data_IF_739418338240
#
_entry.id   IF_739418338240
#
_cell.length_a   1.000
_cell.length_b   1.000
_cell.length_c   1.000
_cell.angle_alpha   90.00
_cell.angle_beta   90.00
_cell.angle_gamma   90.00
#
_symmetry.space_group_name_H-M   'P 1'
#
loop_
_entity.id
_entity.type
_entity.pdbx_description
1 polymer ?
#
# COMPACT_ATOMS: atom_id res chain seq x y z
N UNK A 1 28.51 16.61 14.53
CA UNK A 1 29.72 16.88 13.45
C UNK A 1 29.39 15.15 12.79
N UNK A 2 28.58 15.42 11.67
CA UNK A 2 28.39 14.18 10.72
C UNK A 2 29.78 14.11 9.84
N UNK A 3 30.02 12.71 9.89
CA UNK A 3 31.98 12.24 9.80
C UNK A 3 31.59 12.92 8.35
N UNK A 4 32.33 13.40 7.71
CA UNK A 4 33.07 14.13 6.85
C UNK A 4 34.29 13.41 6.02
N UNK A 5 33.82 11.87 6.30
CA UNK A 5 34.49 10.67 5.74
C UNK A 5 33.96 9.59 5.51
N UNK A 6 33.14 9.98 5.21
CA UNK A 6 31.64 9.07 4.29
C UNK A 6 31.70 9.74 2.66
N UNK A 7 31.53 8.04 2.19
CA UNK A 7 30.74 8.35 0.79
C UNK A 7 29.90 8.34 0.58
N UNK A 8 29.34 10.03 -0.16
CA UNK A 8 28.35 10.27 -0.34
C UNK A 8 28.25 10.46 -2.04
N UNK A 9 26.88 9.27 -2.15
CA UNK A 9 26.65 8.64 -3.54
C UNK A 9 26.32 9.85 -4.58
N UNK A 10 26.19 11.18 -4.22
CA UNK A 10 25.76 11.83 -4.51
C UNK A 10 27.28 13.38 -5.60
N UNK A 11 27.84 12.70 -5.04
CA UNK A 11 29.34 13.88 -5.12
C UNK A 11 30.03 12.76 -6.65
N UNK A 12 30.99 13.38 -7.18
CA UNK A 12 32.15 12.98 -7.93
C UNK A 12 33.15 12.42 -6.69
N UNK A 13 33.93 11.04 -7.03
CA UNK A 13 35.18 10.48 -6.21
C UNK A 13 36.01 11.72 -5.78
N UNK A 14 36.24 12.93 -6.61
CA UNK A 14 37.40 13.45 -6.42
C UNK A 14 36.88 14.55 -5.21
N UNK A 15 35.64 14.83 -5.01
CA UNK A 15 35.61 15.86 -4.29
C UNK A 15 35.23 15.39 -2.90
N UNK A 16 35.83 14.12 -2.66
CA UNK A 16 35.55 13.21 -1.41
C UNK A 16 36.68 13.38 -0.14
N UNK A 17 36.78 14.09 0.22
CA UNK A 17 37.42 14.34 1.55
C UNK A 17 38.21 12.89 2.06
N UNK A 18 38.15 11.86 1.60
CA UNK A 18 37.96 10.57 2.10
C UNK A 18 39.37 10.00 1.07
N UNK A 19 39.18 10.42 -0.31
CA UNK A 19 40.14 10.25 -1.25
C UNK A 19 41.23 10.77 -1.06
N UNK A 20 41.74 12.50 -1.14
CA UNK A 20 42.70 12.90 -0.54
C UNK A 20 43.39 13.00 1.05
N UNK A 21 42.80 12.52 1.73
CA UNK A 21 43.19 11.82 3.21
C UNK A 21 44.20 10.75 2.85
N UNK A 22 43.62 9.61 1.96
CA UNK A 22 44.20 8.38 1.49
C UNK A 22 45.83 8.30 0.90
N UNK A 23 45.55 9.61 -0.38
CA UNK A 23 46.44 10.07 -1.20
C UNK A 23 47.65 10.87 -0.64
N UNK A 24 46.89 11.69 0.21
CA UNK A 24 48.49 12.49 1.19
C UNK A 24 48.95 11.72 1.90
N UNK A 25 48.00 10.88 2.71
CA UNK A 25 49.07 9.99 3.75
C UNK A 25 50.21 9.27 2.95
N UNK A 26 49.19 8.08 1.96
CA UNK A 26 50.11 7.40 1.22
C UNK A 26 51.47 8.76 0.63
N UNK A 27 51.11 9.71 -0.09
CA UNK A 27 52.73 10.68 -0.29
C UNK A 27 53.34 11.86 0.51
N UNK A 28 52.82 11.62 1.79
CA UNK A 28 53.40 11.94 3.29
C UNK A 28 54.88 10.64 3.78
N UNK A 29 53.83 9.72 3.54
CA UNK A 29 54.69 8.33 4.04
C UNK A 29 55.98 8.04 3.18
N UNK A 30 55.60 8.22 1.97
CA UNK A 30 56.88 8.07 0.62
C UNK A 30 57.56 9.61 0.53
N UNK A 31 57.58 10.34 1.09
CA UNK A 31 58.17 11.55 1.28
C UNK A 31 59.00 11.35 2.79
N UNK A 32 58.51 10.61 3.67
CA UNK A 32 59.46 10.63 5.09
C UNK A 32 60.44 9.30 4.42
N UNK A 33 60.19 8.56 3.80
CA UNK A 33 61.00 7.16 3.45
C UNK A 33 61.75 7.86 2.45
N UNK A 34 61.69 8.49 1.81
CA UNK A 34 62.82 9.16 0.11
C UNK A 34 63.66 10.09 1.12
N UNK A 35 63.18 10.97 2.21
CA UNK A 35 64.08 11.76 3.37
C UNK A 35 65.02 10.82 4.09
N UNK A 36 64.80 10.12 4.36
CA UNK A 36 65.31 8.72 5.42
C UNK A 36 66.30 7.94 4.33
N UNK A 37 65.99 7.66 3.16
CA UNK A 37 66.90 7.24 2.57
C UNK A 37 67.96 8.95 1.47
N UNK A 38 67.69 9.46 1.54
CA UNK A 38 68.47 10.23 0.60
C UNK A 38 69.72 11.12 1.91
N UNK A 39 69.58 10.93 3.14
CA UNK A 39 70.00 11.63 3.67
C UNK A 39 71.29 10.21 4.45
N UNK A 40 70.97 9.14 4.12
CA UNK A 40 72.11 7.90 4.44
C UNK A 40 72.57 7.47 3.49
N UNK A 41 72.61 8.18 1.99
CA UNK A 41 73.00 7.05 1.11
C UNK A 41 73.95 8.81 0.88
N UNK A 42 75.02 7.69 0.11
CA UNK A 42 76.33 8.73 -0.07
C UNK A 42 75.51 9.33 -1.84
N UNK A 43 74.51 9.91 -2.10
CA UNK A 43 74.44 10.44 -3.52
C UNK A 43 75.20 11.67 -3.56
N UNK A 44 75.44 11.93 -5.31
CA UNK A 44 76.18 12.55 -5.82
C UNK A 44 74.85 13.11 -7.14
N UNK A 45 74.90 14.64 -7.52
CA UNK A 45 73.87 15.21 -8.54
C UNK A 45 74.70 14.89 -9.50
N UNK A 46 73.65 14.03 -10.59
CA UNK A 46 74.59 13.47 -11.57
C UNK A 46 73.02 13.80 -12.74
N UNK A 47 73.03 14.54 -13.24
CA UNK A 47 71.71 14.39 -14.66
C UNK A 47 71.77 14.10 -15.51
N UNK A 48 73.12 13.19 -15.90
CA UNK A 48 73.25 12.06 -16.88
C UNK A 48 72.16 11.01 -16.91
N UNK A 49 72.02 10.11 -18.00
CA UNK A 49 71.22 8.93 -18.22
C UNK A 49 71.50 7.62 -16.60
N UNK A 50 72.49 7.98 -16.71
CA UNK A 50 73.52 7.22 -15.50
C UNK A 50 73.14 7.32 -14.06
N UNK A 51 72.91 8.74 -14.03
CA UNK A 51 71.97 9.43 -12.70
C UNK A 51 70.64 9.11 -12.24
N UNK A 52 69.96 9.61 -13.22
CA UNK A 52 68.63 9.32 -13.21
C UNK A 52 68.30 7.51 -12.62
N UNK A 53 69.26 6.70 -13.39
CA UNK A 53 68.90 5.15 -13.17
C UNK A 53 69.44 4.88 -12.29
N UNK A 54 70.36 5.38 -10.80
CA UNK A 54 70.96 5.57 -10.28
C UNK A 54 69.81 5.83 -9.39
N UNK A 55 69.32 7.13 -9.80
CA UNK A 55 67.83 7.74 -8.43
C UNK A 55 67.05 6.68 -8.73
N UNK A 56 66.03 5.87 -9.76
CA UNK A 56 65.12 5.02 -9.86
C UNK A 56 65.66 3.76 -8.62
N UNK A 57 67.04 3.70 -8.71
CA UNK A 57 67.29 2.26 -7.76
C UNK A 57 67.43 2.46 -6.04
N UNK A 58 68.30 3.62 -5.97
CA UNK A 58 68.33 4.40 -4.43
C UNK A 58 66.98 4.75 -3.99
N UNK A 59 66.03 4.96 -5.26
CA UNK A 59 64.86 5.99 -4.00
C UNK A 59 63.52 4.66 -4.68
N UNK A 60 64.03 3.36 -5.00
CA UNK A 60 62.66 2.25 -5.37
C UNK A 60 61.67 2.45 -4.55
N UNK A 61 61.93 2.21 -3.10
CA UNK A 61 61.31 2.24 -2.01
C UNK A 61 60.24 2.75 -2.14
N UNK A 62 60.26 4.48 -1.60
CA UNK A 62 59.17 5.76 -1.81
C UNK A 62 58.34 5.71 -2.86
N UNK A 63 59.31 5.23 -4.25
CA UNK A 63 57.84 5.14 -5.77
C UNK A 63 57.60 4.01 -5.70
N UNK A 64 57.34 2.86 -5.03
CA UNK A 64 56.75 1.25 -4.87
C UNK A 64 55.69 1.67 -4.00
N UNK A 65 55.80 2.66 -2.73
CA UNK A 65 54.40 3.39 -2.05
C UNK A 65 53.77 4.24 -2.40
N UNK A 66 54.19 5.43 -3.53
CA UNK A 66 53.68 6.10 -4.36
C UNK A 66 52.73 4.99 -5.69
N UNK A 67 53.29 4.06 -5.76
CA UNK A 67 52.81 3.09 -6.90
C UNK A 67 51.22 2.22 -6.53
N UNK A 68 51.51 2.61 -4.70
CA UNK A 68 50.10 1.35 -4.79
C UNK A 68 49.04 2.74 -4.57
N UNK A 69 49.45 4.23 -4.60
CA UNK A 69 47.81 5.01 -4.17
C UNK A 69 47.13 4.28 -5.77
N UNK A 70 47.77 3.74 -6.89
CA UNK A 70 46.70 3.52 -8.00
C UNK A 70 45.87 2.41 -7.78
N UNK A 71 46.55 1.52 -7.24
CA UNK A 71 44.93 0.44 -6.88
C UNK A 71 44.32 0.61 -5.63
N UNK A 72 44.85 1.46 -4.58
CA UNK A 72 43.95 2.28 -3.64
C UNK A 72 42.67 2.80 -3.93
N UNK A 73 43.54 4.04 -5.15
CA UNK A 73 42.44 4.66 -5.36
C UNK A 73 41.54 3.92 -6.06
N UNK A 74 42.05 2.92 -7.02
CA UNK A 74 40.92 2.04 -7.83
C UNK A 74 39.81 1.70 -7.27
N UNK A 75 40.31 0.54 -5.63
CA UNK A 75 39.52 0.30 -4.80
C UNK A 75 38.58 1.56 -4.05
N UNK A 76 39.01 2.64 -3.95
CA UNK A 76 38.05 3.93 -3.17
C UNK A 76 36.89 3.95 -4.16
N UNK A 77 37.57 3.88 -6.02
CA UNK A 77 36.58 4.31 -6.70
C UNK A 77 35.14 3.00 -6.81
N UNK A 78 35.95 2.00 -7.10
CA UNK A 78 34.80 0.69 -7.07
C UNK A 78 33.75 1.00 -5.90
N UNK A 79 34.09 1.24 -4.42
CA UNK A 79 33.15 1.27 -3.53
C UNK A 79 32.08 2.27 -3.46
N UNK A 80 33.05 3.61 -3.83
CA UNK A 80 32.43 4.97 -4.45
C UNK A 80 31.29 4.36 -5.17
N UNK A 81 31.31 3.68 -6.58
CA UNK A 81 30.28 3.26 -7.62
C UNK A 81 29.19 2.10 -6.90
N UNK A 82 29.45 1.50 -5.78
CA UNK A 82 29.01 0.82 -4.81
C UNK A 82 27.86 1.18 -4.19
N UNK A 83 28.54 2.44 -3.62
CA UNK A 83 27.26 3.40 -2.62
C UNK A 83 26.44 4.43 -3.85
N UNK A 84 26.66 4.78 -4.64
CA UNK A 84 26.56 5.83 -5.40
C UNK A 84 25.27 4.91 -6.61
N UNK A 85 25.17 2.90 -6.54
CA UNK A 85 24.32 2.42 -7.51
C UNK A 85 23.30 1.66 -6.26
N UNK A 86 23.80 1.68 -5.16
CA UNK A 86 22.93 1.61 -4.20
C UNK A 86 21.41 2.40 -3.63
N UNK A 87 22.23 3.92 -3.89
CA UNK A 87 21.48 5.28 -3.98
C UNK A 87 20.39 5.08 -5.39
N UNK A 88 21.19 5.26 -6.28
CA UNK A 88 20.40 4.49 -7.46
C UNK A 88 18.81 3.81 -7.57
N UNK A 89 19.47 2.69 -6.99
CA UNK A 89 18.53 1.59 -6.94
C UNK A 89 17.30 2.06 -5.57
N UNK A 90 17.54 2.68 -4.68
CA UNK A 90 16.95 3.57 -3.54
C UNK A 90 15.71 3.94 -4.37
N UNK A 91 16.15 5.24 -5.17
CA UNK A 91 15.85 6.46 -5.60
C UNK A 91 15.01 5.60 -6.48
N UNK A 92 15.40 4.81 -7.72
CA UNK A 92 14.21 3.97 -8.46
C UNK A 92 13.64 3.28 -7.64
N UNK A 93 13.41 2.50 -7.16
CA UNK A 93 12.13 1.77 -6.21
C UNK A 93 11.13 2.56 -5.25
N UNK A 94 11.78 3.63 -4.79
CA UNK A 94 10.57 4.69 -4.81
C UNK A 94 9.84 5.05 -5.75
N UNK A 95 10.85 5.49 -7.15
CA UNK A 95 9.70 6.00 -8.28
C UNK A 95 9.02 5.26 -8.69
N UNK A 96 9.33 4.01 -9.25
CA UNK A 96 8.88 2.72 -8.96
C UNK A 96 7.39 2.62 -8.39
N UNK A 97 7.58 2.92 -6.82
CA UNK A 97 6.47 2.55 -6.05
C UNK A 97 5.55 3.71 -5.90
N UNK A 98 5.67 4.84 -6.51
CA UNK A 98 4.97 5.85 -7.03
C UNK A 98 4.04 5.78 -7.77
N UNK A 99 5.26 5.60 -8.76
CA UNK A 99 4.34 5.20 -10.67
C UNK A 99 3.15 4.06 -10.56
N UNK A 100 3.64 2.90 -10.10
CA UNK A 100 2.61 1.62 -9.73
C UNK A 100 1.39 2.02 -8.86
N UNK A 101 1.64 3.16 -7.62
CA UNK A 101 0.55 3.16 -6.63
C UNK A 101 -0.65 4.50 -8.15
N UNK A 102 0.08 5.11 -8.66
CA UNK A 102 -0.92 6.05 -9.36
C UNK A 102 -1.34 5.06 -10.58
N UNK A 103 -1.05 4.61 -11.19
CA UNK A 103 -0.77 3.07 -12.22
C UNK A 103 -2.42 2.52 -11.60
N UNK A 104 -2.33 1.34 -11.00
CA UNK A 104 -3.14 0.69 -10.23
C UNK A 104 -4.79 1.35 -9.97
N UNK A 105 -4.32 3.06 -9.28
CA UNK A 105 -5.56 3.66 -9.30
C UNK A 105 -6.22 4.28 -10.42
N UNK A 106 -5.55 4.57 -11.87
CA UNK A 106 -5.47 4.75 -12.66
C UNK A 106 -7.05 3.60 -13.49
N UNK A 107 -6.16 2.28 -13.53
CA UNK A 107 -6.17 1.09 -14.02
C UNK A 107 -7.75 0.49 -12.91
N UNK A 108 -8.21 0.77 -11.99
CA UNK A 108 -9.07 0.64 -10.76
C UNK A 108 -10.44 1.55 -11.41
N UNK A 109 -10.16 2.84 -11.58
CA UNK A 109 -11.22 3.59 -11.87
C UNK A 109 -11.46 3.32 -13.30
N UNK A 110 -10.32 2.85 -14.21
CA UNK A 110 -11.00 2.62 -15.64
C UNK A 110 -11.85 1.40 -15.48
N UNK A 111 -11.35 0.32 -14.21
CA UNK A 111 -12.17 -0.88 -14.27
C UNK A 111 -13.65 -0.93 -13.90
N UNK A 112 -13.81 0.38 -12.90
CA UNK A 112 -15.07 0.50 -12.28
C UNK A 112 -15.84 1.06 -13.27
N UNK A 113 -15.80 2.43 -14.44
CA UNK A 113 -16.55 2.83 -15.03
C UNK A 113 -16.74 1.88 -16.41
N UNK A 114 -15.81 0.68 -16.39
CA UNK A 114 -16.01 -0.78 -17.40
C UNK A 114 -17.64 -1.45 -17.15
N UNK A 115 -17.12 -2.03 -15.54
CA UNK A 115 -18.19 -2.99 -15.03
C UNK A 115 -19.39 -2.17 -14.35
N UNK A 116 -19.22 -1.30 -13.93
CA UNK A 116 -20.06 -0.86 -13.06
C UNK A 116 -20.93 -0.66 -14.16
N UNK A 117 -22.36 -0.90 -13.89
CA UNK A 117 -23.45 -0.58 -14.77
C UNK A 117 -24.20 0.71 -13.75
N UNK A 118 -25.16 1.61 -14.67
CA UNK A 118 -26.11 2.79 -13.91
C UNK A 118 -26.60 2.57 -12.41
N UNK A 119 -26.39 1.23 -12.27
CA UNK A 119 -26.79 0.97 -10.60
C UNK A 119 -26.15 0.51 -9.35
N UNK A 120 -24.61 0.89 -9.85
CA UNK A 120 -23.64 0.15 -8.89
C UNK A 120 -22.43 1.69 -9.05
N UNK A 121 -22.48 2.73 -7.89
CA UNK A 121 -21.85 3.95 -8.49
C UNK A 121 -21.26 3.97 -6.44
N UNK A 122 -19.93 5.11 -7.01
CA UNK A 122 -18.92 4.84 -5.48
C UNK A 122 -19.29 6.24 -5.58
N UNK A 123 -18.87 7.46 -4.57
CA UNK A 123 -19.05 9.26 -4.58
C UNK A 123 -17.57 9.56 -5.09
N UNK A 124 -16.75 8.16 -5.30
CA UNK A 124 -15.33 8.59 -5.18
C UNK A 124 -14.41 7.68 -6.15
N UNK A 125 -14.27 6.83 -6.90
CA UNK A 125 -13.24 5.77 -7.35
C UNK A 125 -12.24 6.01 -6.69
N UNK A 126 -11.45 6.77 -6.61
CA UNK A 126 -10.17 6.95 -5.44
C UNK A 126 -10.24 7.04 -3.87
N UNK A 127 -11.06 7.22 -3.93
CA UNK A 127 -11.69 6.90 -2.14
C UNK A 127 -12.03 5.95 -2.08
N UNK A 128 -13.00 5.09 -2.86
CA UNK A 128 -12.91 3.58 -3.26
C UNK A 128 -12.05 2.59 -2.80
N UNK A 129 -10.79 3.17 -3.32
CA UNK A 129 -9.63 2.31 -3.97
C UNK A 129 -8.83 2.28 -2.69
N UNK A 130 -8.62 3.66 -1.89
CA UNK A 130 -8.32 3.86 -1.06
C UNK A 130 -8.79 2.91 0.31
N UNK A 131 -9.66 2.78 0.69
CA UNK A 131 -10.34 1.92 1.53
C UNK A 131 -9.99 0.21 1.02
N UNK A 132 -10.02 0.07 0.01
CA UNK A 132 -9.74 -1.59 -0.45
C UNK A 132 -8.47 -2.02 -0.16
N UNK A 133 -7.45 -0.70 -1.06
CA UNK A 133 -5.84 -0.94 -0.77
C UNK A 133 -5.10 -0.22 -0.25
N UNK A 134 -5.43 0.12 0.92
CA UNK A 134 -4.67 0.75 1.80
C UNK A 134 -3.23 1.36 1.71
N UNK A 135 -2.67 0.33 1.40
CA UNK A 135 -1.07 -0.78 1.23
C UNK A 135 -0.54 -0.40 0.00
N UNK A 136 -1.25 -0.17 -1.42
CA UNK A 136 -0.85 0.21 -2.55
C UNK A 136 0.13 1.07 -3.06
N UNK A 137 0.72 1.90 -2.17
CA UNK A 137 1.95 3.04 -2.03
C UNK A 137 2.84 2.17 -1.45
N UNK A 138 2.99 0.93 -0.71
CA UNK A 138 4.10 0.40 -0.34
C UNK A 138 3.96 -1.26 -1.40
N UNK A 139 3.77 -0.93 -2.44
CA UNK A 139 3.12 -2.32 -3.12
C UNK A 139 2.21 -3.49 -2.87
N UNK A 140 1.72 -3.44 -2.05
CA UNK A 140 0.86 -4.81 -1.08
C UNK A 140 -0.72 -3.80 -1.93
N UNK A 141 -1.23 -5.01 -2.65
CA UNK A 141 -2.71 -4.77 -3.53
C UNK A 141 -3.62 -5.78 -2.63
N UNK A 142 -3.58 -5.79 -1.88
CA UNK A 142 -4.61 -6.96 -1.02
C UNK A 142 -5.53 -6.16 -0.54
N UNK A 143 -6.63 -6.72 -0.26
CA UNK A 143 -7.58 -6.35 0.45
C UNK A 143 -7.62 -6.67 1.87
N UNK A 144 -6.94 -5.60 2.95
CA UNK A 144 -6.58 -5.87 4.57
C UNK A 144 -7.62 -6.93 4.87
N UNK A 145 -7.60 -7.16 5.65
CA UNK A 145 -8.51 -8.51 6.95
C UNK A 145 -9.34 -7.30 7.55
N UNK A 146 -8.82 -5.88 7.99
CA UNK A 146 -10.52 -5.14 8.53
C UNK A 146 -11.16 -4.66 7.74
N UNK A 147 -11.08 -5.13 6.10
CA UNK A 147 -12.46 -4.94 5.09
C UNK A 147 -13.15 -5.71 5.53
N UNK A 148 -12.96 -7.11 5.45
CA UNK A 148 -13.76 -8.00 5.89
C UNK A 148 -14.13 -8.27 7.13
N UNK A 149 -13.35 -7.83 8.08
CA UNK A 149 -14.07 -7.71 9.43
C UNK A 149 -15.05 -7.21 9.92
N UNK A 150 -14.92 -5.20 8.82
CA UNK A 150 -15.82 -4.99 8.58
C UNK A 150 -17.31 -5.22 8.49
N UNK A 151 -17.43 -6.28 7.66
CA UNK A 151 -18.40 -6.37 6.28
C UNK A 151 -18.85 -8.24 7.40
N UNK A 152 -18.23 -8.80 7.78
CA UNK A 152 -18.44 -9.84 8.76
C UNK A 152 -19.72 -9.49 10.00
N UNK A 153 -18.69 -7.90 10.61
CA UNK A 153 -19.60 -7.11 11.56
C UNK A 153 -20.86 -7.00 11.23
N UNK A 154 -21.15 -6.37 10.19
CA UNK A 154 -22.00 -5.75 9.68
C UNK A 154 -23.17 -6.93 9.09
N UNK A 155 -22.74 -7.78 8.48
CA UNK A 155 -23.88 -9.06 8.53
C UNK A 155 -23.75 -10.08 9.78
N UNK A 156 -23.64 -10.06 10.43
CA UNK A 156 -23.64 -10.48 11.90
C UNK A 156 -24.77 -9.77 12.33
N UNK A 157 -24.43 -8.18 13.03
CA UNK A 157 -25.62 -7.25 13.22
C UNK A 157 -27.03 -7.40 12.03
N UNK A 158 -26.44 -7.12 11.28
CA UNK A 158 -27.71 -7.41 9.93
C UNK A 158 -28.63 -8.21 10.37
N UNK A 159 -27.80 -9.71 10.06
CA UNK A 159 -28.63 -10.77 11.04
C UNK A 159 -29.55 -10.90 11.91
N UNK A 160 -28.97 -10.36 13.28
CA UNK A 160 -29.48 -10.22 14.52
C UNK A 160 -30.77 -9.50 14.55
N UNK A 161 -30.42 -7.63 13.54
CA UNK A 161 -31.44 -7.67 13.49
C UNK A 161 -32.62 -7.89 12.60
N UNK A 162 -32.63 -8.47 11.34
CA UNK A 162 -33.77 -9.76 11.11
C UNK A 162 -34.09 -10.48 11.80
N UNK A 163 -33.51 -11.24 12.70
CA UNK A 163 -35.07 -11.78 13.72
C UNK A 163 -35.43 -11.17 14.47
N UNK A 164 -35.13 -10.12 15.13
CA UNK A 164 -35.62 -9.15 15.95
C UNK A 164 -36.76 -8.58 15.11
N UNK A 165 -36.38 -8.21 13.66
CA UNK A 165 -37.78 -7.69 12.82
C UNK A 165 -38.56 -9.01 12.45
N UNK A 166 -38.89 -10.02 12.82
CA UNK A 166 -39.32 -10.45 12.04
C UNK A 166 -40.46 -11.23 13.82
N UNK A 167 -39.55 -11.40 15.14
CA UNK A 167 -39.78 -11.59 16.05
C UNK A 167 -41.04 -10.76 16.76
N UNK A 168 -40.30 -9.58 16.18
CA UNK A 168 -41.48 -7.83 16.84
C UNK A 168 -42.70 -7.65 16.87
N UNK A 169 -43.29 -6.64 17.59
CA UNK A 169 -44.50 -5.81 17.22
C UNK A 169 -44.94 -4.83 16.53
N UNK A 170 -45.57 -4.52 15.70
CA UNK A 170 -45.82 -3.65 14.88
C UNK A 170 -45.32 -1.82 15.43
N UNK A 171 -45.13 -1.87 16.03
CA UNK A 171 -44.69 -0.31 16.55
C UNK A 171 -42.83 -0.72 16.72
N UNK A 172 -42.43 -1.37 17.15
CA UNK A 172 -41.01 -1.38 16.97
C UNK A 172 -40.25 -1.83 15.68
N UNK A 173 -40.98 -1.95 14.62
CA UNK A 173 -40.80 -2.10 13.31
C UNK A 173 -39.89 -0.95 13.01
N UNK A 174 -40.57 0.21 12.88
CA UNK A 174 -39.92 0.89 12.60
C UNK A 174 -38.35 1.51 13.02
N UNK A 175 -38.16 1.36 14.46
CA UNK A 175 -36.99 1.21 14.88
C UNK A 175 -35.90 0.57 14.06
N UNK A 176 -36.07 -1.11 14.34
CA UNK A 176 -35.26 -1.85 13.74
C UNK A 176 -34.83 -1.82 12.38
N UNK A 177 -35.52 -1.39 11.54
CA UNK A 177 -35.50 -1.16 10.07
C UNK A 177 -34.68 0.34 9.78
N UNK A 178 -34.72 1.57 10.67
CA UNK A 178 -33.38 2.64 10.77
C UNK A 178 -32.55 2.10 11.67
N UNK A 179 -32.08 1.34 12.87
CA UNK A 179 -31.39 0.67 13.15
C UNK A 179 -30.71 0.01 11.88
N UNK A 180 -30.93 -1.19 11.55
CA UNK A 180 -30.52 -1.73 9.75
C UNK A 180 -30.08 -0.81 8.87
N UNK A 181 -31.10 -0.34 8.38
CA UNK A 181 -30.25 0.22 7.30
C UNK A 181 -29.09 1.49 8.21
N UNK A 182 -28.81 2.02 9.46
CA UNK A 182 -28.04 2.20 10.21
C UNK A 182 -26.44 1.29 10.26
N UNK A 183 -27.09 0.64 10.06
CA UNK A 183 -25.95 -0.57 10.42
C UNK A 183 -24.88 -1.03 9.11
N UNK A 184 -26.37 -1.24 8.05
CA UNK A 184 -25.37 -1.33 6.48
C UNK A 184 -24.85 -0.14 5.50
N UNK A 185 -25.68 0.65 6.02
CA UNK A 185 -24.60 2.79 5.66
C UNK A 185 -23.39 3.26 6.62
N UNK A 186 -23.07 2.54 7.95
CA UNK A 186 -21.77 2.68 8.52
C UNK A 186 -20.57 1.75 7.32
N UNK A 187 -20.87 0.64 7.26
CA UNK A 187 -19.98 0.11 6.22
C UNK A 187 -19.91 0.51 5.12
N UNK A 188 -21.26 0.98 4.24
CA UNK A 188 -20.96 1.42 2.92
C UNK A 188 -20.26 2.84 2.93
N UNK A 189 -20.64 3.59 4.08
CA UNK A 189 -20.08 4.83 4.05
C UNK A 189 -18.49 4.77 4.25
N UNK A 190 -18.08 3.51 5.09
CA UNK A 190 -16.35 3.42 5.10
C UNK A 190 -15.54 2.92 4.09
N UNK A 191 -16.71 2.31 2.63
CA UNK A 191 -16.45 2.47 1.57
C UNK A 191 -16.33 3.08 0.10
N UNK A 192 -17.19 4.26 1.07
CA UNK A 192 -17.60 5.67 -0.12
C UNK A 192 -18.30 5.18 -0.82
N UNK A 193 -19.41 3.65 -0.83
CA UNK A 193 -20.75 3.69 -1.79
C UNK A 193 -22.15 4.31 -1.31
N UNK A 194 -22.32 4.58 -2.63
CA UNK A 194 -23.81 5.43 -2.43
C UNK A 194 -25.12 4.79 -3.20
N UNK A 195 -24.81 3.70 -3.88
CA UNK A 195 -25.68 2.88 -4.41
C UNK A 195 -26.86 1.45 -4.03
N UNK A 196 -26.40 1.43 -2.86
CA UNK A 196 -27.21 0.43 -2.35
C UNK A 196 -28.09 0.26 -1.55
N UNK A 197 -28.94 1.43 -1.10
CA UNK A 197 -30.25 1.46 -0.85
C UNK A 197 -31.39 2.22 -2.01
N UNK A 198 -32.32 2.19 -1.90
CA UNK A 198 -33.53 2.16 -2.82
C UNK A 198 -33.34 4.09 -2.64
N UNK A 199 -33.76 4.25 -3.58
CA UNK A 199 -34.57 6.02 -3.77
C UNK A 199 -35.89 6.37 -3.51
N UNK A 200 -36.53 5.55 -4.05
CA UNK A 200 -38.26 5.22 -3.68
C UNK A 200 -39.14 4.70 -3.00
N UNK A 201 -39.93 4.76 -2.21
CA UNK A 201 -40.61 3.96 -1.81
C UNK A 201 -41.47 4.35 -0.06
N UNK A 202 -41.28 3.62 0.55
CA UNK A 202 -41.96 3.86 1.60
C UNK A 202 -41.25 4.66 2.40
N UNK A 203 -41.26 6.16 3.21
CA UNK A 203 -40.83 6.75 4.32
C UNK A 203 -40.98 5.80 5.74
N UNK A 204 -39.87 5.42 6.01
CA UNK A 204 -39.78 5.24 7.38
C UNK A 204 -40.00 5.57 8.92
N UNK A 205 -40.28 6.52 9.28
CA UNK A 205 -39.45 7.86 10.68
C UNK A 205 -39.44 6.72 11.74
N UNK A 206 -38.38 6.57 13.27
CA UNK A 206 -38.09 6.99 13.98
C UNK A 206 -37.28 7.74 14.55
N UNK A 207 -37.28 8.52 15.74
CA UNK A 207 -36.72 9.46 15.84
C UNK A 207 -36.04 10.43 15.35
N UNK A 208 -36.73 11.23 14.74
CA UNK A 208 -36.29 12.13 13.54
C UNK A 208 -35.41 11.93 12.55
N UNK A 209 -34.97 10.27 12.22
CA UNK A 209 -34.54 9.77 11.36
C UNK A 209 -35.38 9.18 10.36
N UNK A 210 -35.42 9.41 9.03
CA UNK A 210 -36.18 8.83 7.97
C UNK A 210 -35.38 7.99 6.67
N UNK A 211 -35.63 6.74 6.90
CA UNK A 211 -35.26 5.90 5.92
C UNK A 211 -36.24 5.62 4.70
N UNK A 212 -35.69 4.91 3.23
CA UNK A 212 -36.68 4.58 2.32
C UNK A 212 -36.68 2.57 2.54
N UNK A 213 -37.79 2.74 2.44
CA UNK A 213 -38.11 0.89 1.89
C UNK A 213 -38.53 0.77 0.73
N UNK A 214 -37.88 0.61 -0.03
CA UNK A 214 -38.11 0.16 -1.49
C UNK A 214 -39.58 -0.20 -1.53
N UNK A 215 -40.37 0.32 -2.43
CA UNK A 215 -42.17 -0.58 -2.58
C UNK A 215 -42.85 -0.89 -1.48
N UNK A 216 -42.31 -0.42 0.12
CA UNK A 216 -42.51 -0.54 0.77
C UNK A 216 -42.21 -2.63 1.65
N UNK A 217 -41.66 -2.52 0.62
CA UNK A 217 -41.50 -4.33 0.43
C UNK A 217 -40.09 -4.41 1.61
N UNK A 218 -40.32 -5.16 3.04
CA UNK A 218 -39.19 -5.53 3.49
C UNK A 218 -38.40 -6.48 3.01
N UNK A 219 -38.83 -7.35 1.60
CA UNK A 219 -37.75 -8.11 1.12
C UNK A 219 -36.64 -7.70 0.75
N UNK A 220 -37.31 -6.13 -0.28
CA UNK A 220 -36.34 -5.65 -0.88
C UNK A 220 -35.24 -4.56 -0.19
N UNK A 221 -36.01 -4.63 1.51
CA UNK A 221 -35.36 -3.72 1.93
C UNK A 221 -34.12 -4.95 2.60
N UNK A 222 -34.24 -6.14 3.02
CA UNK A 222 -33.51 -7.28 3.41
C UNK A 222 -32.61 -7.55 2.42
N UNK A 223 -32.87 -7.38 0.71
CA UNK A 223 -31.97 -7.57 0.09
C UNK A 223 -31.06 -6.60 0.02
N UNK A 224 -31.05 -5.42 0.65
CA UNK A 224 -29.93 -4.58 0.35
C UNK A 224 -28.41 -5.00 0.62
N UNK A 225 -28.34 -5.72 1.72
CA UNK A 225 -27.13 -6.49 1.86
C UNK A 225 -26.62 -6.86 0.92
N UNK A 226 -27.24 -8.38 -0.01
CA UNK A 226 -26.82 -8.68 -1.38
C UNK A 226 -26.34 -7.39 -2.33
N UNK A 227 -27.04 -6.14 -2.32
CA UNK A 227 -26.61 -5.31 -3.59
C UNK A 227 -25.02 -4.84 -2.95
N UNK A 228 -24.85 -4.78 -1.43
CA UNK A 228 -23.34 -4.47 -1.06
C UNK A 228 -22.59 -5.30 -1.05
N UNK A 229 -22.84 -6.96 -1.14
CA UNK A 229 -21.88 -7.65 -1.77
C UNK A 229 -21.87 -7.65 -2.97
N UNK A 230 -22.25 -8.06 -3.52
CA UNK A 230 -22.05 -7.52 -4.99
C UNK A 230 -21.31 -6.34 -5.20
N UNK A 231 -21.07 -5.32 -4.73
CA UNK A 231 -20.60 -4.23 -5.02
C UNK A 231 -19.13 -4.59 -4.33
N UNK A 232 -19.09 -4.82 -3.25
CA UNK A 232 -17.33 -5.04 -2.86
C UNK A 232 -17.22 -6.07 -3.46
N UNK A 233 -18.06 -7.47 -3.88
CA UNK A 233 -17.05 -8.27 -5.06
C UNK A 233 -16.99 -8.13 -6.56
N UNK A 234 -17.69 -6.88 -7.24
CA UNK A 234 -17.02 -6.62 -8.07
C UNK A 234 -15.85 -5.41 -8.33
N UNK A 235 -15.73 -4.88 -6.87
CA UNK A 235 -14.69 -3.73 -7.08
C UNK A 235 -13.67 -4.85 -6.39
N UNK A 236 -13.65 -5.61 -5.98
CA UNK A 236 -12.47 -6.38 -5.23
C UNK A 236 -11.88 -7.25 -6.32
N UNK A 237 -13.21 -7.38 -7.26
CA UNK A 237 -12.18 -8.62 -8.75
C UNK A 237 -11.43 -7.93 -9.60
N UNK A 238 -11.61 -6.48 -9.36
CA UNK A 238 -9.97 -6.03 -9.72
C UNK A 238 -8.83 -7.05 -9.87
N UNK A 239 -8.60 -6.66 -8.86
CA UNK A 239 -7.62 -8.10 -8.48
C UNK A 239 -7.45 -9.23 -8.51
N UNK A 240 -6.53 -10.03 -9.84
CA UNK A 240 -6.41 -11.21 -9.98
C UNK A 240 -6.69 -11.99 -8.94
N UNK A 241 -5.72 -11.97 -7.97
CA UNK A 241 -5.46 -12.68 -6.48
C UNK A 241 -6.32 -12.86 -5.81
N UNK A 242 -7.57 -12.22 -5.54
CA UNK A 242 -8.45 -11.90 -5.17
C UNK A 242 -9.44 -13.17 -4.69
N UNK A 243 -10.04 -13.57 -3.75
CA UNK A 243 -10.87 -14.70 -2.92
C UNK A 243 -11.63 -13.80 -2.34
N UNK A 244 -13.08 -14.23 -2.31
CA UNK A 244 -14.55 -13.56 -1.01
C UNK A 244 -14.07 -14.19 -0.12
N UNK A 245 -14.51 -12.98 0.99
CA UNK A 245 -14.42 -13.90 2.33
C UNK A 245 -15.60 -14.92 2.51
N UNK A 246 -15.96 -15.72 3.29
CA UNK A 246 -16.41 -17.20 3.61
C UNK A 246 -17.86 -16.14 3.70
N UNK A 247 -18.53 -15.43 4.54
CA UNK A 247 -19.12 -15.00 4.58
C UNK A 247 -19.78 -13.99 4.01
N UNK A 248 -18.76 -13.16 2.73
CA UNK A 248 -18.96 -12.53 1.64
C UNK A 248 -19.79 -13.32 0.31
N UNK A 249 -19.41 -15.04 0.19
CA UNK A 249 -19.42 -15.65 -0.66
C UNK A 249 -21.28 -16.23 -0.39
N UNK A 250 -20.90 -16.11 1.45
CA UNK A 250 -22.25 -17.71 1.90
C UNK A 250 -23.31 -15.76 1.38
N UNK A 251 -23.29 -14.95 1.73
CA UNK A 251 -24.68 -13.78 1.14
C UNK A 251 -24.59 -13.51 -0.02
N UNK A 252 -23.35 -13.30 -1.13
CA UNK A 252 -23.91 -13.89 -2.36
C UNK A 252 -24.68 -14.97 -2.84
N UNK A 253 -24.66 -16.17 -2.12
CA UNK A 253 -25.28 -17.37 -2.87
C UNK A 253 -26.74 -17.78 -2.33
N UNK A 254 -27.47 -16.77 -1.27
CA UNK A 254 -28.72 -16.55 -1.37
C UNK A 254 -29.73 -16.12 -2.02
N UNK A 255 -30.73 -17.17 -2.52
CA UNK A 255 -31.31 -16.20 -3.46
C UNK A 255 -32.33 -15.69 -2.71
N UNK A 256 -32.11 -14.31 -2.41
CA UNK A 256 -33.25 -13.30 -2.10
C UNK A 256 -34.63 -13.11 -3.12
N UNK A 257 -34.28 -13.87 -4.42
CA UNK A 257 -35.51 -13.54 -5.05
C UNK A 257 -36.85 -14.67 -4.46
N UNK A 258 -36.30 -15.94 -4.08
CA UNK A 258 -37.41 -16.66 -3.27
C UNK A 258 -38.11 -16.29 -2.35
N UNK A 259 -37.63 -14.64 -1.82
CA UNK A 259 -37.88 -14.96 -0.15
C UNK A 259 -39.42 -14.16 0.21
N UNK A 260 -40.16 -14.70 0.42
CA UNK A 260 -41.66 -13.86 0.39
C UNK A 260 -42.01 -12.41 0.46
N UNK A 261 -42.76 -11.74 -0.36
CA UNK A 261 -43.25 -10.12 0.12
C UNK A 261 -43.31 -9.53 1.37
N UNK A 262 -43.06 -9.23 2.56
CA UNK A 262 -43.95 -8.39 3.50
C UNK A 262 -44.16 -6.94 3.81
N UNK A 263 -45.00 -6.68 3.43
CA UNK A 263 -45.21 -4.60 3.85
C UNK A 263 -44.36 -4.33 4.98
N UNK A 264 -44.47 -3.14 4.83
CA UNK A 264 -44.04 -1.91 6.10
C UNK A 264 -45.28 -2.14 6.71
N UNK A 265 -45.17 -2.55 8.44
CA UNK A 265 -46.54 -2.36 8.85
C UNK A 265 -47.26 -3.36 8.84
N UNK A 266 -47.69 -3.98 8.31
CA UNK A 266 -48.31 -5.39 8.64
C UNK A 266 -48.00 -5.58 9.87
N UNK A 267 -48.94 -6.87 10.25
CA UNK A 267 -49.15 -7.29 11.94
C UNK A 267 -48.40 -7.85 12.53
N UNK A 268 -47.38 -8.77 11.60
CA UNK A 268 -45.62 -9.16 11.92
C UNK A 268 -45.37 -9.44 10.13
N UNK A 269 -44.29 -9.40 10.12
CA UNK A 269 -43.31 -9.71 9.01
C UNK A 269 -42.57 -11.24 9.26
N UNK A 270 -42.98 -11.86 8.05
CA UNK A 270 -42.72 -12.97 7.82
C UNK A 270 -41.53 -13.79 8.43
N UNK A 271 -41.74 -14.76 9.06
CA UNK A 271 -40.52 -15.19 9.15
C UNK A 271 -39.72 -15.91 8.18
N UNK A 272 -39.59 -15.85 7.58
CA UNK A 272 -38.93 -16.40 6.28
C UNK A 272 -38.22 -15.22 5.73
N UNK A 273 -38.26 -14.18 6.62
CA UNK A 273 -36.96 -13.16 6.34
C UNK A 273 -35.66 -12.77 7.26
N UNK A 274 -36.28 -13.52 8.56
CA UNK A 274 -35.16 -14.02 9.13
C UNK A 274 -33.75 -14.58 8.43
N UNK A 275 -33.16 -13.52 8.37
CA UNK A 275 -31.62 -14.27 7.83
C UNK A 275 -30.53 -15.26 8.62
N UNK A 276 -30.79 -15.46 10.09
CA UNK A 276 -30.29 -16.32 10.61
C UNK A 276 -30.22 -17.80 10.37
N UNK A 277 -30.92 -17.98 9.30
CA UNK A 277 -31.68 -19.89 9.54
C UNK A 277 -30.56 -19.92 7.49
N UNK A 278 -29.85 -18.60 7.01
CA UNK A 278 -28.82 -18.99 5.97
C UNK A 278 -27.59 -18.30 6.41
N UNK A 279 -27.37 -17.58 7.56
CA UNK A 279 -25.89 -16.63 7.45
C UNK A 279 -25.71 -17.33 8.91
N UNK A 280 -26.29 -18.39 9.62
CA UNK A 280 -25.69 -18.58 11.15
C UNK A 280 -24.64 -19.67 10.85
N UNK A 281 -23.43 -19.60 10.20
CA UNK A 281 -22.46 -20.09 10.04
C UNK A 281 -20.86 -19.54 9.86
N UNK A 282 -21.23 -18.48 10.78
CA UNK A 282 -19.81 -17.68 11.15
C UNK A 282 -19.70 -17.46 12.34
#
# INVERSE_FOLDING_TARGET
MKNKLRFDPQKSLIELKVLWLVVGVFISFAIIVALIVGINSQITPDYSYAGFNHALVVFRVPLAILALIIPIVALLAANHRSEQTKEQIRVANEQNSFSNYYKHIEEFEKYLNKTWNSKLHTSSPRKLHKALFPNARYGDFSVPASVWDSFDSMVTRFVEQSTELTACSKPDQNRILVEMQSTVRKFADSLHLTSYAGSSGSGVTYDGVQIIVQDGDIKLFVSQIQKVAHIVNEACSFELAYEPSETLQQVLDIDFTSLPSSKVMQEKVKPELDLSKWLNAA
#
